data_IF_939167502159
#
_entry.id   IF_939167502159
#
_cell.length_a   1.000
_cell.length_b   1.000
_cell.length_c   1.000
_cell.angle_alpha   90.00
_cell.angle_beta   90.00
_cell.angle_gamma   90.00
#
_symmetry.space_group_name_H-M   'P 1'
#
loop_
_entity.id
_entity.type
_entity.pdbx_description
1 polymer ?
#
# COMPACT_ATOMS: atom_id res chain seq x y z
N UNK A 1 -8.71 2.62 6.09
CA UNK A 1 -8.83 3.60 5.22
C UNK A 1 -8.60 3.67 3.43
N UNK A 2 -10.20 4.70 3.53
CA UNK A 2 -10.13 4.47 1.52
C UNK A 2 -9.11 6.03 1.18
N UNK A 3 -7.91 5.05 0.56
CA UNK A 3 -6.95 6.36 -0.53
C UNK A 3 -7.75 6.90 -1.51
N UNK A 4 -7.89 7.39 -2.24
CA UNK A 4 -8.51 7.64 -3.29
C UNK A 4 -7.82 8.75 -4.27
N UNK A 5 -6.95 8.36 -4.92
CA UNK A 5 -5.58 9.31 -5.83
C UNK A 5 -6.41 9.64 -7.05
N UNK A 6 -6.95 10.45 -7.18
CA UNK A 6 -7.51 10.55 -8.49
C UNK A 6 -6.20 11.64 -8.72
N UNK A 7 -5.62 11.81 -10.13
CA UNK A 7 -5.22 12.91 -10.28
C UNK A 7 -5.16 14.35 -10.05
N UNK A 8 -6.35 14.73 -9.40
CA UNK A 8 -6.77 16.41 -9.29
C UNK A 8 -6.28 16.46 -8.05
N UNK A 9 -5.56 15.89 -7.04
CA UNK A 9 -5.14 16.45 -5.26
C UNK A 9 -3.56 16.89 -5.80
N UNK A 10 -3.06 17.91 -5.34
CA UNK A 10 -1.66 18.43 -5.62
C UNK A 10 -0.76 17.21 -5.17
N UNK A 11 0.17 17.13 -6.04
CA UNK A 11 1.28 16.01 -5.39
C UNK A 11 1.64 15.98 -4.00
N UNK A 12 1.13 15.06 -3.62
CA UNK A 12 1.61 14.63 -1.78
C UNK A 12 2.69 14.13 -2.78
N UNK A 13 4.00 14.49 -2.04
CA UNK A 13 5.21 13.84 -2.62
C UNK A 13 5.73 12.41 -1.88
N UNK A 14 4.93 11.88 -1.37
CA UNK A 14 4.86 11.01 -0.77
C UNK A 14 3.67 10.87 -0.03
N UNK A 15 3.74 9.47 0.46
CA UNK A 15 2.55 9.08 1.15
C UNK A 15 3.12 7.81 2.07
N UNK A 16 2.57 7.82 3.09
CA UNK A 16 2.73 6.85 4.29
C UNK A 16 1.55 6.11 4.27
N UNK A 17 2.01 4.23 3.99
CA UNK A 17 1.16 3.30 3.83
C UNK A 17 1.81 2.55 5.16
N UNK A 18 0.04 2.63 6.09
CA UNK A 18 1.01 1.68 7.21
C UNK A 18 -0.19 0.47 7.22
N UNK A 19 -1.53 0.74 6.55
CA UNK A 19 -2.50 0.05 6.84
C UNK A 19 -3.40 0.12 5.45
N UNK A 20 -3.83 -0.78 5.04
CA UNK A 20 -5.07 -0.40 4.11
C UNK A 20 -5.73 -1.70 3.95
N UNK A 21 -7.01 -1.64 3.05
CA UNK A 21 -8.12 -2.55 2.92
C UNK A 21 -7.45 -3.09 1.15
N UNK A 22 -7.25 -3.97 1.14
CA UNK A 22 -7.21 -4.84 -0.25
C UNK A 22 -8.64 -4.97 -0.67
N UNK A 23 -9.49 -5.55 0.38
CA UNK A 23 -10.76 -6.20 -0.21
C UNK A 23 -11.26 -5.22 0.62
N UNK A 24 -13.11 -4.65 0.09
CA UNK A 24 -13.81 -4.02 1.30
C UNK A 24 -14.32 -4.53 2.49
N UNK A 25 -13.88 -6.09 2.94
CA UNK A 25 -13.94 -6.79 3.69
C UNK A 25 -12.40 -7.40 4.23
N UNK A 26 -11.57 -6.85 3.30
CA UNK A 26 -10.03 -7.23 4.15
C UNK A 26 -9.14 -6.55 4.30
N UNK A 27 -8.59 -6.58 5.73
CA UNK A 27 -7.44 -5.55 5.87
C UNK A 27 -5.95 -6.19 5.76
N UNK A 28 -5.49 -5.59 5.65
CA UNK A 28 -3.80 -5.76 5.79
C UNK A 28 -3.09 -4.24 6.51
N UNK A 29 -2.35 -4.73 7.68
CA UNK A 29 -1.32 -4.23 8.21
C UNK A 29 0.06 -4.18 8.19
N UNK A 30 0.85 -3.20 8.05
CA UNK A 30 2.30 -3.65 7.45
C UNK A 30 3.44 -3.53 8.80
N UNK A 31 4.20 -4.84 8.74
CA UNK A 31 5.08 -4.43 9.88
C UNK A 31 5.75 -3.07 10.53
N UNK A 32 6.24 -2.23 9.61
CA UNK A 32 6.21 -1.26 9.21
C UNK A 32 5.93 -0.15 8.30
N UNK A 33 5.66 0.83 8.55
CA UNK A 33 4.71 2.16 7.69
C UNK A 33 6.25 2.48 6.44
N UNK A 34 5.56 2.33 5.26
CA UNK A 34 6.54 2.46 4.08
C UNK A 34 6.18 3.87 3.26
N UNK A 35 7.33 4.75 3.02
CA UNK A 35 6.66 6.20 1.74
C UNK A 35 6.96 5.54 0.68
N UNK A 36 5.74 5.82 0.26
CA UNK A 36 4.96 5.38 -1.46
C UNK A 36 5.32 7.07 -2.18
N UNK A 37 5.94 6.82 -3.34
CA UNK A 37 6.03 8.27 -3.67
C UNK A 37 5.45 8.38 -5.19
N UNK A 38 5.02 9.65 -6.05
CA UNK A 38 3.86 9.38 -6.91
C UNK A 38 4.78 8.99 -8.01
N UNK A 39 4.14 8.09 -8.97
CA UNK A 39 4.61 7.26 -9.80
C UNK A 39 5.05 5.53 -9.43
N UNK A 40 5.36 5.47 -8.08
CA UNK A 40 5.43 4.17 -7.76
C UNK A 40 4.16 3.11 -7.69
N UNK A 41 4.13 1.71 -8.07
CA UNK A 41 3.38 1.24 -7.67
C UNK A 41 3.21 0.15 -6.79
N UNK A 42 2.15 0.08 -6.76
CA UNK A 42 1.80 -0.77 -5.38
C UNK A 42 1.12 -1.96 -5.78
N UNK A 43 1.84 -3.22 -5.18
CA UNK A 43 1.24 -4.77 -5.35
C UNK A 43 1.11 -5.76 -3.84
N UNK A 44 0.18 -6.39 -3.58
CA UNK A 44 0.18 -7.81 -2.92
C UNK A 44 0.60 -8.62 -3.44
N UNK A 45 1.48 -9.54 -2.81
CA UNK A 45 2.05 -10.71 -3.96
C UNK A 45 2.64 -11.74 -2.34
N UNK A 46 2.06 -12.87 -2.36
CA UNK A 46 2.56 -13.59 -1.91
C UNK A 46 2.84 -13.37 -0.11
N UNK A 47 1.77 -12.54 0.09
CA UNK A 47 1.21 -12.35 1.36
C UNK A 47 2.11 -11.26 1.79
N UNK A 48 2.94 -10.53 1.22
CA UNK A 48 3.66 -9.39 0.94
C UNK A 48 3.36 -8.16 0.72
N UNK A 49 4.10 -6.76 0.78
CA UNK A 49 3.12 -6.14 -0.12
C UNK A 49 4.64 -5.03 -1.22
N UNK A 50 4.79 -5.41 -1.91
CA UNK A 50 5.76 -4.84 -3.03
C UNK A 50 5.59 -3.74 -3.78
N UNK A 51 6.41 -2.69 -3.48
CA UNK A 51 6.53 -1.56 -4.51
C UNK A 51 7.52 -1.49 -5.19
N UNK A 52 7.03 -1.40 -6.20
CA UNK A 52 7.68 -0.95 -7.88
C UNK A 52 7.78 0.80 -8.20
N UNK A 53 8.90 0.81 -7.89
CA UNK A 53 9.60 2.58 -8.16
C UNK A 53 9.42 2.49 -9.65
N UNK A 54 8.81 4.18 -9.86
CA UNK A 54 8.99 4.22 -11.44
C UNK A 54 10.32 4.10 -12.61
N UNK A 55 11.08 3.53 -11.57
CA UNK A 55 12.28 3.04 -12.38
C UNK A 55 12.63 1.59 -12.28
N UNK A 56 11.77 1.16 -11.73
CA UNK A 56 11.56 -0.58 -12.15
C UNK A 56 12.30 -1.20 -10.83
N UNK A 57 12.63 -0.44 -9.84
CA UNK A 57 13.52 -1.29 -8.86
C UNK A 57 11.84 -1.77 -7.63
N UNK A 58 12.32 -3.18 -7.47
CA UNK A 58 11.46 -3.44 -6.30
C UNK A 58 11.72 -3.88 -4.82
N UNK A 59 11.26 -3.30 -4.12
CA UNK A 59 10.87 -3.35 -2.56
C UNK A 59 9.96 -4.31 -2.05
N UNK A 60 9.96 -5.46 -1.53
CA UNK A 60 9.28 -6.27 -0.81
C UNK A 60 9.27 -6.00 0.70
N UNK A 61 7.93 -5.44 1.11
CA UNK A 61 7.96 -5.55 2.49
C UNK A 61 6.89 -5.95 3.81
N UNK A 62 7.21 -6.59 4.18
CA UNK A 62 6.38 -7.84 5.01
C UNK A 62 4.95 -7.46 5.85
N UNK A 63 4.27 -8.07 6.05
CA UNK A 63 2.84 -7.39 6.59
C UNK A 63 3.24 -8.00 7.96
N UNK A 64 2.28 -7.54 8.69
CA UNK A 64 2.21 -7.59 10.50
C UNK A 64 1.01 -8.39 10.39
N UNK A 65 -0.09 -8.83 9.86
CA UNK A 65 -1.16 -9.21 9.64
C UNK A 65 -2.52 -8.74 8.87
N UNK A 66 -3.04 -9.63 8.45
CA UNK A 66 -4.26 -9.26 7.60
C UNK A 66 -5.15 -10.00 7.77
N UNK A 67 -6.77 -9.86 8.07
CA UNK A 67 -7.13 -10.45 8.44
C UNK A 67 -8.75 -9.95 7.62
N UNK A 68 -9.98 -10.64 7.73
CA UNK A 68 -11.46 -10.39 7.27
C UNK A 68 -11.81 -9.70 8.47
N UNK A 69 -12.63 -9.06 7.67
CA UNK A 69 -13.54 -7.97 8.71
C UNK A 69 -14.93 -8.52 8.47
N UNK A 70 -15.58 -9.67 9.21
CA UNK A 70 -16.58 -10.14 9.34
C UNK A 70 -17.32 -8.47 10.01
N UNK A 71 -18.58 -8.78 9.29
CA UNK A 71 -19.57 -7.37 9.48
C UNK A 71 -20.58 -8.19 10.16
#
# INVERSE_FOLDING_TARGET
MRLNIDGTTPALRMLLLSEFLLHADFQVELDAPVFVAAGDRVSYEDGGVVVTRSTGEQYKHPIRDSYWICR
#
